data_IF_022981827213
#
_entry.id   IF_022981827213
#
_cell.length_a   1.000
_cell.length_b   1.000
_cell.length_c   1.000
_cell.angle_alpha   90.00
_cell.angle_beta   90.00
_cell.angle_gamma   90.00
#
_symmetry.space_group_name_H-M   'P 1'
#
loop_
_entity.id
_entity.type
_entity.pdbx_description
1 polymer ?
#
# COMPACT_ATOMS: atom_id res chain seq x y z
N UNK A 1 -22.89 11.08 20.09
CA UNK A 1 -22.37 12.66 19.62
C UNK A 1 -20.92 12.31 19.44
N UNK A 2 -20.66 12.04 18.06
CA UNK A 2 -19.10 12.16 17.23
C UNK A 2 -19.35 12.53 15.86
N UNK A 3 -19.09 13.52 15.17
CA UNK A 3 -19.17 14.31 14.15
C UNK A 3 -18.63 13.44 12.72
N UNK A 4 -19.60 13.83 11.63
CA UNK A 4 -19.12 13.22 10.21
C UNK A 4 -17.84 14.11 9.98
N UNK A 5 -16.86 13.41 8.89
CA UNK A 5 -15.96 14.33 8.62
C UNK A 5 -16.13 13.97 6.74
N UNK A 6 -16.73 14.91 6.76
CA UNK A 6 -16.64 15.56 4.50
C UNK A 6 -15.48 15.26 4.28
N UNK A 7 -15.12 13.83 2.62
CA UNK A 7 -14.57 13.61 2.20
C UNK A 7 -14.55 15.42 1.23
N UNK A 8 -13.83 16.40 1.06
CA UNK A 8 -13.44 17.75 0.67
C UNK A 8 -12.96 17.19 -0.49
N UNK A 9 -13.68 16.67 -1.51
CA UNK A 9 -13.00 16.50 -3.31
C UNK A 9 -12.25 17.64 -3.96
N UNK A 10 -10.94 17.17 -3.90
CA UNK A 10 -10.54 18.49 -4.82
C UNK A 10 -11.00 18.34 -6.59
N UNK A 11 -11.63 19.70 -6.33
CA UNK A 11 -11.86 20.41 -7.37
C UNK A 11 -10.79 20.70 -8.35
N UNK A 12 -10.16 19.87 -9.69
CA UNK A 12 -9.51 20.71 -10.78
C UNK A 12 -10.53 21.80 -11.38
N UNK A 13 -10.20 22.89 -11.42
CA UNK A 13 -10.57 23.81 -11.82
C UNK A 13 -9.09 24.12 -13.74
N UNK A 14 -10.02 23.99 -15.03
CA UNK A 14 -9.63 24.03 -15.91
C UNK A 14 -10.54 25.45 -16.29
N UNK A 15 -9.37 26.29 -16.19
CA UNK A 15 -10.00 27.53 -16.74
C UNK A 15 -9.55 28.03 -18.28
N UNK A 16 -10.32 28.26 -18.88
CA UNK A 16 -10.39 28.55 -20.32
C UNK A 16 -11.30 29.47 -20.96
N UNK A 17 -10.56 30.68 -20.92
CA UNK A 17 -11.05 32.13 -21.78
C UNK A 17 -11.95 31.83 -23.00
N UNK A 18 -13.54 32.46 -22.69
CA UNK A 18 -14.43 32.35 -24.21
C UNK A 18 -13.88 33.84 -24.54
N UNK A 19 -13.62 33.39 -25.78
CA UNK A 19 -13.55 34.49 -27.24
C UNK A 19 -14.67 34.50 -28.26
N UNK A 20 -14.96 35.69 -27.89
CA UNK A 20 -16.73 35.93 -28.50
C UNK A 20 -15.76 35.81 -30.47
N UNK A 21 -17.33 35.15 -31.29
CA UNK A 21 -17.15 35.49 -32.96
C UNK A 21 -18.60 35.66 -32.89
N UNK A 22 -19.23 36.66 -34.02
CA UNK A 22 -20.40 37.60 -34.15
C UNK A 22 -21.16 36.33 -35.08
N UNK A 23 -22.36 36.46 -35.05
CA UNK A 23 -23.19 37.22 -36.08
C UNK A 23 -23.88 35.71 -36.59
N UNK A 24 -25.07 35.56 -38.05
CA UNK A 24 -25.69 37.39 -38.20
C UNK A 24 -27.46 36.52 -37.01
N UNK A 25 -27.89 37.35 -36.98
CA UNK A 25 -29.47 37.57 -36.54
C UNK A 25 -30.39 37.39 -37.67
N UNK A 26 -31.32 36.55 -37.27
CA UNK A 26 -32.70 36.01 -37.66
C UNK A 26 -33.62 36.80 -36.78
N UNK A 27 -34.62 37.47 -36.92
CA UNK A 27 -35.59 38.14 -35.95
C UNK A 27 -37.23 37.54 -36.86
N UNK A 28 -37.44 36.63 -36.25
CA UNK A 28 -38.74 36.35 -36.82
C UNK A 28 -39.84 36.09 -35.51
N UNK A 29 -41.14 36.88 -35.77
CA UNK A 29 -42.19 37.45 -34.78
C UNK A 29 -42.71 35.93 -34.58
N UNK A 30 -43.56 35.91 -33.34
CA UNK A 30 -44.44 34.79 -32.90
C UNK A 30 -45.77 34.48 -33.67
N UNK A 31 -45.71 32.99 -33.84
CA UNK A 31 -47.29 32.27 -33.95
C UNK A 31 -47.08 31.15 -34.03
N UNK A 32 -47.82 30.93 -32.72
CA UNK A 32 -48.30 28.95 -32.58
C UNK A 32 -49.97 28.86 -32.74
N UNK A 33 -49.98 28.08 -32.53
CA UNK A 33 -49.61 26.70 -32.84
C UNK A 33 -50.38 26.47 -34.35
N UNK A 34 -49.56 25.40 -35.08
CA UNK A 34 -50.49 24.24 -35.80
C UNK A 34 -49.66 22.89 -35.67
N UNK A 35 -50.61 21.82 -35.12
CA UNK A 35 -50.22 20.65 -34.97
C UNK A 35 -49.67 19.83 -36.54
N UNK A 36 -48.49 19.74 -36.19
CA UNK A 36 -47.87 18.43 -37.46
C UNK A 36 -47.30 17.85 -36.19
N UNK A 37 -47.32 16.46 -36.51
CA UNK A 37 -47.11 15.20 -36.22
C UNK A 37 -46.01 14.67 -36.79
N UNK A 38 -44.76 15.32 -36.47
CA UNK A 38 -43.53 14.58 -36.14
C UNK A 38 -42.84 14.31 -35.75
N UNK A 39 -42.76 12.53 -36.10
CA UNK A 39 -42.31 11.56 -35.50
C UNK A 39 -41.27 11.89 -35.09
N UNK A 40 -40.95 12.21 -33.84
CA UNK A 40 -39.99 12.32 -32.61
C UNK A 40 -39.06 11.36 -32.99
N UNK A 41 -37.64 11.92 -33.82
CA UNK A 41 -36.58 11.22 -34.22
C UNK A 41 -35.24 11.67 -32.38
N UNK A 42 -36.49 10.79 -31.60
CA UNK A 42 -34.90 10.64 -29.99
C UNK A 42 -34.00 10.11 -30.98
N UNK A 43 -32.90 10.99 -30.52
CA UNK A 43 -31.73 10.46 -31.05
C UNK A 43 -31.26 9.92 -29.10
N UNK A 44 -31.10 8.87 -29.05
CA UNK A 44 -30.70 8.04 -28.00
C UNK A 44 -29.56 8.11 -27.51
N UNK A 45 -29.10 9.56 -27.04
CA UNK A 45 -27.68 9.58 -26.36
C UNK A 45 -26.91 7.94 -25.89
N UNK A 46 -25.68 7.54 -26.99
CA UNK A 46 -25.33 6.72 -26.61
C UNK A 46 -25.19 6.32 -24.96
N UNK A 47 -24.90 5.49 -24.36
CA UNK A 47 -24.77 4.81 -23.21
C UNK A 47 -22.94 4.64 -22.74
N UNK A 48 -22.58 5.97 -22.60
CA UNK A 48 -20.89 5.91 -22.46
C UNK A 48 -20.75 4.60 -21.62
N UNK A 49 -19.56 3.71 -22.51
CA UNK A 49 -19.48 2.83 -21.50
C UNK A 49 -18.88 2.53 -20.78
N UNK A 50 -18.15 2.18 -19.08
CA UNK A 50 -18.15 2.47 -17.72
C UNK A 50 -16.38 2.31 -17.96
N UNK A 51 -15.67 3.09 -17.84
CA UNK A 51 -14.18 3.36 -17.80
C UNK A 51 -13.73 1.65 -16.95
N UNK A 52 -14.09 1.04 -16.24
CA UNK A 52 -13.23 -0.05 -15.41
C UNK A 52 -13.03 0.20 -14.58
N UNK A 53 -11.87 -0.53 -13.72
CA UNK A 53 -11.39 -0.31 -12.38
C UNK A 53 -10.00 -0.94 -12.55
N UNK A 54 -9.33 -0.82 -11.75
CA UNK A 54 -8.01 -1.19 -11.19
C UNK A 54 -7.89 -1.43 -9.82
N UNK A 55 -8.19 -3.20 -9.04
CA UNK A 55 -8.16 -3.46 -8.21
C UNK A 55 -7.00 -4.34 -7.85
N UNK A 56 -5.79 -3.64 -6.65
CA UNK A 56 -5.03 -4.19 -6.30
C UNK A 56 -4.64 -5.47 -5.46
N UNK A 57 -4.30 -6.57 -6.26
CA UNK A 57 -4.80 -7.79 -5.45
C UNK A 57 -3.30 -8.31 -4.64
N UNK A 58 -2.37 -7.68 -5.00
CA UNK A 58 -1.20 -7.80 -4.45
C UNK A 58 -0.31 -6.87 -4.25
N UNK A 59 0.54 -6.61 -3.23
CA UNK A 59 2.06 -5.66 -3.10
C UNK A 59 2.81 -6.34 -2.55
N UNK A 60 4.05 -7.03 -2.97
CA UNK A 60 4.81 -8.25 -3.11
C UNK A 60 6.13 -7.05 -3.01
N UNK A 61 6.85 -7.20 -1.56
CA UNK A 61 8.15 -6.78 -1.50
C UNK A 61 9.08 -7.72 -1.88
N UNK A 62 10.04 -7.57 -2.55
CA UNK A 62 10.90 -9.22 -2.16
C UNK A 62 12.24 -9.02 -1.67
N UNK A 63 12.76 -10.30 -1.02
CA UNK A 63 13.53 -10.75 -0.47
C UNK A 63 14.46 -9.64 0.18
N UNK A 64 15.22 -8.81 -1.05
CA UNK A 64 16.79 -7.96 -1.56
C UNK A 64 15.77 -6.49 -0.74
N UNK A 65 14.42 -6.29 -0.50
CA UNK A 65 14.09 -4.99 0.02
C UNK A 65 14.31 -3.95 -0.98
N UNK A 66 14.51 -4.65 -2.18
CA UNK A 66 15.13 -3.75 -2.82
C UNK A 66 13.90 -2.87 -3.97
N UNK A 67 12.88 -3.91 -4.28
CA UNK A 67 11.93 -4.07 -4.85
C UNK A 67 10.52 -4.19 -4.35
N UNK A 68 9.44 -4.19 -4.82
CA UNK A 68 8.28 -4.19 -5.13
C UNK A 68 7.29 -4.53 -5.80
N UNK A 69 6.72 -5.45 -5.79
CA UNK A 69 5.94 -6.09 -7.37
C UNK A 69 4.28 -5.64 -7.14
N UNK A 70 3.87 -4.90 -7.47
CA UNK A 70 2.64 -4.51 -7.53
C UNK A 70 1.88 -6.00 -8.32
N UNK A 71 0.67 -5.98 -8.07
CA UNK A 71 -0.31 -7.22 -8.76
C UNK A 71 -1.25 -6.29 -9.07
N UNK A 72 -2.48 -6.14 -10.22
CA UNK A 72 -3.54 -5.42 -9.45
C UNK A 72 -4.73 -6.65 -10.60
N UNK A 73 -6.02 -6.53 -10.54
CA UNK A 73 -6.76 -6.93 -11.89
C UNK A 73 -7.65 -5.62 -12.59
N UNK A 74 -7.21 -5.67 -13.72
CA UNK A 74 -8.14 -4.69 -14.53
C UNK A 74 -9.44 -5.01 -15.17
N UNK A 75 -10.13 -4.16 -15.41
CA UNK A 75 -11.97 -4.42 -16.06
C UNK A 75 -11.73 -3.02 -16.91
N UNK A 76 -12.83 -3.20 -17.69
CA UNK A 76 -13.63 -2.58 -18.42
C UNK A 76 -13.11 -2.42 -19.52
N UNK A 77 -13.27 -1.19 -20.29
CA UNK A 77 -12.64 -0.26 -21.71
C UNK A 77 -11.93 0.80 -20.90
N UNK A 78 -10.66 0.39 -20.05
CA UNK A 78 -9.68 1.50 -19.98
C UNK A 78 -8.78 1.45 -20.89
N UNK A 79 -8.09 2.05 -21.53
CA UNK A 79 -7.05 2.83 -21.78
C UNK A 79 -5.59 1.39 -21.69
N UNK A 80 -5.38 1.89 -20.28
CA UNK A 80 -4.16 1.89 -19.58
C UNK A 80 -4.43 1.73 -17.82
N UNK A 81 -3.08 1.84 -17.39
CA UNK A 81 -3.34 2.10 -16.00
C UNK A 81 -2.13 3.35 -15.88
N UNK A 82 -2.48 4.07 -14.37
CA UNK A 82 -1.20 4.74 -13.40
C UNK A 82 -0.94 3.97 -12.33
N UNK A 83 -0.09 4.10 -11.96
CA UNK A 83 0.46 3.51 -10.86
C UNK A 83 1.46 5.13 -9.98
N UNK A 84 0.40 5.09 -8.59
CA UNK A 84 0.81 5.92 -7.59
C UNK A 84 1.12 5.33 -6.76
N UNK A 85 2.48 6.30 -6.04
CA UNK A 85 3.00 5.62 -5.14
C UNK A 85 2.98 7.18 -4.09
N UNK A 86 3.24 6.65 -2.43
CA UNK A 86 3.77 7.84 -1.52
C UNK A 86 4.47 7.20 -0.62
N UNK A 87 5.35 8.12 -0.09
CA UNK A 87 6.14 7.78 1.53
C UNK A 87 4.48 8.51 2.30
N UNK A 88 4.81 7.57 3.40
CA UNK A 88 3.54 7.68 4.59
C UNK A 88 3.55 9.11 4.88
N UNK A 89 4.43 10.12 4.62
CA UNK A 89 4.56 11.43 5.01
C UNK A 89 4.79 12.23 3.28
N UNK A 90 4.48 12.02 2.43
CA UNK A 90 4.37 12.45 1.17
C UNK A 90 2.92 12.24 0.44
N UNK A 91 2.80 13.32 -0.56
CA UNK A 91 1.42 13.17 -1.70
C UNK A 91 1.83 12.18 -2.70
N UNK A 92 0.83 11.24 -2.99
CA UNK A 92 1.15 10.70 -4.57
C UNK A 92 1.61 11.22 -5.51
N UNK A 93 2.52 10.62 -6.08
CA UNK A 93 3.12 10.78 -7.07
C UNK A 93 3.33 9.13 -8.18
N UNK A 94 2.61 9.56 -10.02
CA UNK A 94 2.97 9.12 -10.69
C UNK A 94 4.13 8.37 -10.88
N UNK A 95 4.39 7.34 -10.81
CA UNK A 95 6.15 6.37 -11.28
C UNK A 95 5.51 5.58 -12.40
N UNK A 96 4.52 5.20 -12.74
CA UNK A 96 4.45 5.22 -14.09
C UNK A 96 3.25 4.77 -15.06
N UNK A 97 2.90 4.89 -15.82
CA UNK A 97 1.96 5.16 -16.83
C UNK A 97 2.17 3.34 -18.00
N UNK A 98 0.90 2.89 -17.77
CA UNK A 98 1.08 1.54 -18.81
C UNK A 98 -0.27 1.70 -19.78
N UNK A 99 -0.10 1.77 -20.86
CA UNK A 99 -1.17 1.64 -22.04
C UNK A 99 -1.37 0.53 -22.58
N UNK A 100 -1.34 -0.55 -21.73
CA UNK A 100 -2.01 -1.80 -22.33
C UNK A 100 -3.72 -1.80 -21.26
N UNK A 101 -4.41 -1.41 -22.29
CA UNK A 101 -6.70 -1.66 -22.06
C UNK A 101 -6.73 -2.62 -21.53
N UNK A 102 -5.74 -4.07 -21.54
CA UNK A 102 -6.50 -5.48 -22.03
C UNK A 102 -7.10 -5.73 -20.42
N UNK A 103 -8.06 -6.62 -20.38
CA UNK A 103 -8.42 -7.11 -19.14
C UNK A 103 -7.32 -7.96 -18.92
N UNK A 104 -8.36 -8.08 -17.11
CA UNK A 104 -7.27 -9.17 -16.48
C UNK A 104 -6.12 -8.45 -15.45
N UNK A 105 -5.60 -9.71 -15.29
CA UNK A 105 -4.54 -9.84 -14.23
C UNK A 105 -2.88 -8.99 -14.93
N UNK A 106 -2.72 -7.86 -14.55
CA UNK A 106 -1.93 -6.82 -14.41
C UNK A 106 -0.25 -6.90 -13.70
N UNK A 107 1.02 -6.60 -13.85
CA UNK A 107 2.16 -6.72 -12.92
C UNK A 107 3.27 -5.11 -13.37
N UNK A 108 3.37 -4.59 -12.28
CA UNK A 108 4.55 -3.83 -11.94
C UNK A 108 5.25 -4.01 -11.21
N UNK A 109 6.52 -3.71 -11.31
CA UNK A 109 7.88 -4.04 -10.86
C UNK A 109 8.93 -2.47 -10.74
N UNK A 110 8.30 -1.94 -8.81
CA UNK A 110 8.77 -0.78 -8.22
C UNK A 110 10.23 -1.08 -7.93
N UNK A 111 11.32 -0.87 -8.94
CA UNK A 111 12.68 -0.64 -8.19
C UNK A 111 13.12 0.34 -7.78
N UNK A 112 12.80 1.38 -7.33
CA UNK A 112 13.27 3.18 -7.00
C UNK A 112 12.91 2.47 -5.39
N UNK A 113 12.50 1.75 -5.27
CA UNK A 113 11.94 1.77 -3.36
C UNK A 113 13.40 1.28 -2.31
N UNK A 114 13.30 1.88 -1.11
CA UNK A 114 14.38 2.05 -0.28
C UNK A 114 14.15 1.01 0.90
N UNK A 115 14.67 0.10 1.37
CA UNK A 115 14.61 -0.31 2.62
C UNK A 115 14.51 0.42 3.56
N UNK A 116 13.55 -0.22 4.89
CA UNK A 116 13.36 0.47 5.76
C UNK A 116 12.39 2.01 5.77
N UNK A 117 11.46 1.51 4.40
CA UNK A 117 10.42 3.02 4.13
C UNK A 117 9.19 1.97 3.79
N UNK A 118 7.97 2.92 4.77
CA UNK A 118 6.73 1.83 3.82
C UNK A 118 6.37 3.22 2.68
N UNK A 119 5.72 2.30 1.59
CA UNK A 119 5.50 3.25 0.84
C UNK A 119 3.39 2.87 0.33
N UNK A 120 2.63 3.35 -0.04
CA UNK A 120 1.45 3.08 -0.27
C UNK A 120 1.41 3.68 -1.89
N UNK A 121 0.34 2.28 -2.34
CA UNK A 121 0.50 2.35 -3.54
C UNK A 121 -0.66 2.17 -3.98
N UNK A 122 -1.28 3.37 -5.19
CA UNK A 122 -3.13 3.17 -5.79
C UNK A 122 -2.52 3.20 -7.33
N UNK A 123 -3.29 2.06 -7.86
CA UNK A 123 -3.81 2.20 -9.34
C UNK A 123 -4.71 2.54 -9.96
N UNK A 124 -5.11 3.45 -10.98
CA UNK A 124 -6.35 4.02 -11.34
C UNK A 124 -6.27 3.84 -12.75
N UNK A 125 -7.44 2.80 -13.36
CA UNK A 125 -7.57 2.66 -14.55
C UNK A 125 -7.43 4.23 -15.44
N UNK A 126 -7.17 4.88 -17.00
CA UNK A 126 -7.40 5.84 -17.84
C UNK A 126 -7.68 5.23 -19.05
N UNK A 127 -8.59 6.28 -19.47
CA UNK A 127 -8.92 6.90 -20.96
C UNK A 127 -8.82 7.84 -21.46
N UNK A 128 -8.03 8.04 -22.80
CA UNK A 128 -8.63 9.53 -23.13
C UNK A 128 -9.69 9.27 -24.37
N UNK A 129 -10.56 10.54 -24.69
CA UNK A 129 -11.71 10.53 -24.78
C UNK A 129 -11.62 11.16 -26.45
N UNK A 130 -11.97 11.35 -27.07
CA UNK A 130 -12.08 11.91 -28.74
C UNK A 130 -11.97 13.24 -28.07
N UNK A 131 -12.11 14.04 -27.34
CA UNK A 131 -12.24 15.73 -27.17
C UNK A 131 -10.46 16.03 -26.64
N UNK A 132 -9.94 14.65 -25.81
CA UNK A 132 -8.63 15.05 -25.58
C UNK A 132 -8.36 14.84 -24.24
N UNK A 133 -9.50 14.51 -23.31
CA UNK A 133 -9.45 14.98 -22.45
C UNK A 133 -9.36 13.06 -21.49
N UNK A 134 -8.66 12.96 -20.64
CA UNK A 134 -8.18 12.16 -19.82
C UNK A 134 -9.24 11.23 -18.47
N UNK A 135 -10.03 10.38 -18.72
CA UNK A 135 -10.72 10.50 -17.84
C UNK A 135 -10.01 9.10 -16.95
N UNK A 136 -10.19 9.57 -15.35
CA UNK A 136 -9.33 8.64 -14.96
C UNK A 136 -10.61 7.55 -13.40
N UNK A 137 -9.95 6.79 -13.38
CA UNK A 137 -10.88 6.27 -11.80
C UNK A 137 -10.77 6.74 -10.80
N UNK A 138 -11.91 6.95 -10.24
CA UNK A 138 -11.53 7.60 -8.71
C UNK A 138 -11.90 7.10 -7.62
N UNK A 139 -11.91 7.06 -6.60
CA UNK A 139 -11.79 5.86 -5.01
C UNK A 139 -11.50 4.61 -5.33
N UNK A 140 -9.53 4.69 -6.70
CA UNK A 140 -9.17 3.39 -6.51
C UNK A 140 -8.63 3.53 -4.49
N UNK A 141 -8.40 1.91 -4.72
CA UNK A 141 -8.49 1.06 -3.27
C UNK A 141 -6.64 1.20 -3.38
N UNK A 142 -5.76 1.42 -2.11
CA UNK A 142 -4.50 1.46 -1.85
C UNK A 142 -4.32 0.51 -1.29
N UNK A 143 -3.01 -0.04 -1.23
CA UNK A 143 -1.56 -1.07 -0.75
C UNK A 143 -0.96 -0.44 0.05
N UNK A 144 -0.55 -0.56 1.44
CA UNK A 144 0.72 -0.74 2.05
C UNK A 144 1.63 -1.75 1.86
N UNK A 145 2.55 -1.27 1.61
CA UNK A 145 4.32 -2.05 2.32
C UNK A 145 5.13 -1.65 2.78
N UNK A 146 5.91 -2.04 3.60
CA UNK A 146 6.46 -1.86 4.57
C UNK A 146 7.97 -2.48 4.17
N UNK A 147 9.32 -2.05 3.47
CA UNK A 147 10.48 -2.31 3.12
C UNK A 147 11.34 -2.94 4.33
N UNK A 148 10.45 -3.72 5.42
CA UNK A 148 11.29 -4.33 6.75
C UNK A 148 11.68 -5.77 6.42
N UNK A 149 12.58 -6.53 6.85
CA UNK A 149 12.28 -8.13 6.92
C UNK A 149 11.25 -8.57 7.75
N UNK A 150 10.93 -9.94 6.85
CA UNK A 150 9.43 -10.66 7.44
C UNK A 150 9.64 -10.99 9.30
N UNK A 151 8.35 -11.01 9.65
CA UNK A 151 8.49 -11.77 10.90
C UNK A 151 9.06 -12.79 11.00
N UNK A 152 9.33 -13.06 12.23
CA UNK A 152 10.61 -14.36 12.40
C UNK A 152 8.99 -15.30 12.56
N UNK A 153 9.26 -16.89 12.38
CA UNK A 153 8.15 -17.53 12.50
C UNK A 153 9.12 -18.98 13.65
N UNK A 154 8.31 -19.91 14.10
CA UNK A 154 8.71 -20.84 15.30
C UNK A 154 9.52 -20.58 16.77
N UNK A 155 9.02 -19.33 16.90
CA UNK A 155 10.25 -18.51 18.27
C UNK A 155 9.97 -19.39 19.28
N UNK A 156 10.16 -20.29 19.81
CA UNK A 156 10.24 -21.15 20.86
C UNK A 156 11.19 -21.05 22.11
N UNK A 157 10.76 -20.94 23.37
CA UNK A 157 11.87 -21.13 24.77
C UNK A 157 11.49 -22.44 25.32
N UNK A 158 12.70 -23.01 26.18
CA UNK A 158 12.70 -24.34 26.66
C UNK A 158 13.32 -23.94 28.02
N UNK A 159 13.76 -24.29 29.31
CA UNK A 159 14.23 -24.91 30.48
C UNK A 159 15.11 -25.76 29.97
N UNK A 160 16.48 -25.83 29.68
CA UNK A 160 17.53 -26.60 29.85
C UNK A 160 18.63 -26.46 31.46
N UNK A 161 18.12 -27.21 32.28
CA UNK A 161 19.25 -27.43 33.11
C UNK A 161 19.01 -26.20 34.35
N UNK A 162 19.60 -25.13 34.27
CA UNK A 162 19.98 -23.79 34.90
C UNK A 162 19.91 -22.95 33.85
N UNK A 163 19.53 -22.76 32.34
CA UNK A 163 19.69 -22.10 31.26
C UNK A 163 17.96 -22.13 30.12
N UNK A 164 17.66 -20.96 29.88
CA UNK A 164 16.39 -20.81 28.97
C UNK A 164 17.12 -20.57 27.47
N UNK A 165 17.17 -21.68 26.74
CA UNK A 165 17.06 -21.48 25.36
C UNK A 165 16.25 -21.37 24.93
N UNK A 166 16.40 -20.38 23.74
CA UNK A 166 15.25 -19.54 22.91
C UNK A 166 15.87 -19.62 21.52
N UNK A 167 14.90 -20.31 20.70
CA UNK A 167 15.40 -20.71 19.17
C UNK A 167 13.92 -20.47 18.31
N UNK A 168 14.76 -19.68 17.09
CA UNK A 168 13.67 -19.88 16.04
C UNK A 168 14.34 -20.02 14.71
N UNK A 169 13.21 -20.28 13.39
CA UNK A 169 13.53 -20.59 12.23
C UNK A 169 14.26 -19.85 11.58
N UNK A 170 15.20 -20.17 10.63
CA UNK A 170 15.38 -19.03 9.69
C UNK A 170 14.85 -18.68 8.49
N UNK A 171 15.07 -16.89 8.95
CA UNK A 171 14.28 -16.18 7.90
C UNK A 171 14.83 -16.03 6.53
N UNK A 172 14.23 -16.05 5.43
CA UNK A 172 14.63 -16.30 4.29
C UNK A 172 15.33 -14.16 4.03
N UNK A 173 17.06 -14.39 3.29
CA UNK A 173 17.71 -12.99 2.94
C UNK A 173 17.66 -12.06 4.23
N UNK A 174 17.79 -12.58 5.43
CA UNK A 174 18.51 -11.57 6.46
C UNK A 174 19.95 -11.37 7.32
N UNK A 175 20.20 -10.65 7.05
CA UNK A 175 21.53 -10.88 8.30
C UNK A 175 22.11 -11.28 9.24
N UNK A 176 20.80 -11.19 10.36
CA UNK A 176 21.05 -11.74 11.11
C UNK A 176 19.87 -11.27 12.32
N UNK A 177 20.10 -11.47 13.47
CA UNK A 177 18.94 -11.42 14.45
C UNK A 177 19.09 -10.48 16.00
N UNK A 178 18.57 -9.63 16.32
CA UNK A 178 18.47 -9.48 17.76
C UNK A 178 17.85 -9.89 18.69
N UNK A 179 18.40 -10.13 19.72
CA UNK A 179 17.20 -11.18 20.66
C UNK A 179 17.58 -9.62 21.88
N UNK A 180 15.94 -9.69 22.59
CA UNK A 180 15.81 -8.98 23.92
C UNK A 180 15.20 -9.49 25.07
N UNK A 181 15.19 -9.65 25.84
CA UNK A 181 15.15 -10.28 27.78
C UNK A 181 14.37 -9.52 28.41
N UNK A 182 13.24 -9.81 29.17
CA UNK A 182 12.88 -9.14 30.13
C UNK A 182 12.86 -9.96 31.03
N UNK A 183 13.06 -9.27 33.08
CA UNK A 183 12.83 -10.14 34.05
C UNK A 183 11.78 -9.63 34.64
N UNK A 184 10.52 -10.43 34.56
CA UNK A 184 9.60 -9.93 35.23
C UNK A 184 9.73 -9.90 36.67
N UNK A 185 9.37 -9.09 37.40
CA UNK A 185 9.67 -9.16 39.22
C UNK A 185 8.32 -8.41 39.30
N UNK A 186 7.88 -9.06 40.53
CA UNK A 186 6.88 -8.71 41.23
C UNK A 186 6.43 -7.24 41.54
N UNK A 187 6.01 -6.60 41.18
CA UNK A 187 5.83 -4.93 41.92
C UNK A 187 6.46 -4.18 40.94
N UNK A 188 7.36 -4.25 40.03
CA UNK A 188 8.02 -3.92 39.43
C UNK A 188 7.85 -3.60 38.27
N UNK A 189 7.64 -2.49 37.41
CA UNK A 189 7.24 -2.39 35.59
C UNK A 189 8.96 -2.59 35.10
N UNK A 190 9.35 -3.53 34.66
CA UNK A 190 10.43 -3.81 34.06
C UNK A 190 10.26 -3.64 32.57
N UNK A 191 11.28 -3.24 31.70
CA UNK A 191 11.39 -3.64 30.19
C UNK A 191 12.43 -4.27 29.66
N UNK A 192 12.08 -4.90 28.26
CA UNK A 192 12.64 -5.35 27.55
C UNK A 192 14.01 -4.67 26.95
N UNK A 193 15.54 -5.60 27.34
CA UNK A 193 16.63 -4.95 26.80
C UNK A 193 17.31 -5.94 26.21
N UNK A 194 17.92 -5.19 25.38
CA UNK A 194 19.09 -5.93 24.09
C UNK A 194 20.03 -6.56 25.16
N UNK A 195 19.70 -8.05 24.35
CA UNK A 195 20.41 -9.07 25.20
C UNK A 195 21.70 -9.53 24.20
N UNK A 196 21.35 -9.76 22.75
CA UNK A 196 22.11 -10.33 21.98
C UNK A 196 21.99 -9.75 20.34
N UNK A 197 22.90 -9.32 19.45
CA UNK A 197 22.90 -9.65 18.18
C UNK A 197 23.66 -10.51 17.62
N UNK A 198 23.34 -11.43 16.64
CA UNK A 198 23.96 -12.13 16.57
C UNK A 198 23.39 -13.12 14.83
N UNK A 199 24.41 -13.84 14.22
CA UNK A 199 23.80 -14.24 12.94
C UNK A 199 23.30 -15.99 13.27
N UNK A 200 23.32 -16.79 14.63
CA UNK A 200 22.78 -17.63 14.96
C UNK A 200 21.45 -17.64 15.24
N UNK A 201 20.81 -19.00 15.55
CA UNK A 201 19.20 -19.27 15.24
C UNK A 201 18.78 -19.56 16.61
N UNK A 202 19.40 -19.32 17.95
CA UNK A 202 19.35 -20.02 19.04
C UNK A 202 20.18 -18.91 19.70
N UNK A 203 19.55 -18.77 21.28
CA UNK A 203 20.25 -17.97 22.11
C UNK A 203 19.82 -18.60 23.80
N UNK A 204 21.08 -18.44 24.71
CA UNK A 204 20.93 -19.20 26.10
C UNK A 204 21.11 -18.28 26.75
N UNK A 205 19.78 -18.32 27.48
CA UNK A 205 20.23 -17.30 28.61
C UNK A 205 20.43 -18.30 29.61
N UNK A 206 21.91 -17.87 30.36
CA UNK A 206 22.55 -18.43 31.77
C UNK A 206 22.02 -17.08 32.91
N UNK A 207 22.30 -17.72 34.11
CA UNK A 207 22.44 -17.19 35.22
C UNK A 207 20.93 -16.67 35.48
N UNK A 208 19.68 -17.79 35.96
CA UNK A 208 18.73 -17.26 35.98
C UNK A 208 18.54 -17.10 37.66
N UNK A 209 17.66 -15.77 38.09
CA UNK A 209 17.53 -15.39 39.53
C UNK A 209 16.47 -16.34 39.74
N UNK A 210 16.53 -17.33 41.01
CA UNK A 210 15.53 -18.10 41.45
C UNK A 210 14.17 -17.18 41.37
N UNK A 211 13.25 -17.88 41.27
CA UNK A 211 11.57 -17.04 41.71
C UNK A 211 11.02 -16.24 40.38
N UNK A 212 12.10 -15.84 39.88
CA UNK A 212 11.67 -14.94 38.66
C UNK A 212 11.73 -15.37 37.01
N UNK A 213 10.38 -14.83 36.60
CA UNK A 213 9.88 -15.37 35.21
C UNK A 213 10.89 -14.35 33.79
N UNK A 214 11.21 -14.74 32.90
CA UNK A 214 11.90 -14.42 32.02
C UNK A 214 11.12 -14.60 30.87
N UNK A 215 11.13 -13.04 29.69
CA UNK A 215 10.47 -12.55 28.58
C UNK A 215 11.45 -12.93 27.45
N UNK A 216 11.15 -13.09 26.40
CA UNK A 216 11.83 -13.30 25.02
C UNK A 216 11.77 -12.43 24.11
N UNK A 217 12.03 -11.43 23.30
CA UNK A 217 11.61 -11.25 22.34
C UNK A 217 12.54 -11.44 21.08
N UNK A 218 12.72 -11.33 20.06
CA UNK A 218 13.26 -11.62 18.55
C UNK A 218 12.73 -10.81 17.78
N UNK A 219 13.62 -10.32 16.83
CA UNK A 219 13.35 -9.65 15.76
C UNK A 219 14.69 -9.55 14.57
N UNK A 220 14.35 -10.23 13.27
CA UNK A 220 15.10 -10.34 12.01
C UNK A 220 15.82 -8.69 11.61
N UNK A 221 16.95 -8.38 11.46
CA UNK A 221 17.64 -7.46 10.43
C UNK A 221 18.34 -8.03 9.21
N UNK A 222 18.30 -6.72 8.43
CA UNK A 222 19.05 -7.24 6.96
C UNK A 222 20.07 -5.66 7.00
N UNK A 223 21.33 -6.11 6.63
CA UNK A 223 22.30 -4.95 6.75
C UNK A 223 22.49 -4.49 5.45
N UNK A 224 22.09 -3.25 4.76
CA UNK A 224 22.06 -3.28 3.77
C UNK A 224 22.67 -1.82 3.48
N UNK A 225 23.99 -1.49 2.57
CA UNK A 225 24.71 -0.45 2.64
C UNK A 225 25.34 0.24 4.13
N UNK A 226 25.82 -0.33 4.54
CA UNK A 226 26.45 -0.65 6.37
C UNK A 226 25.28 -0.37 7.58
N UNK A 227 23.96 0.22 7.33
CA UNK A 227 22.74 0.44 8.12
C UNK A 227 21.94 -1.20 7.93
N UNK A 228 21.29 -1.08 9.37
CA UNK A 228 20.64 -2.42 9.99
C UNK A 228 19.57 -2.04 9.84
N UNK A 229 18.36 -2.65 8.70
CA UNK A 229 17.00 -2.69 8.83
C UNK A 229 16.59 -3.29 9.48
N UNK A 230 15.29 -3.31 10.29
CA UNK A 230 14.98 -4.22 11.30
C UNK A 230 13.22 -4.59 11.34
N UNK A 231 13.17 -5.83 10.66
CA UNK A 231 11.78 -6.34 11.46
C UNK A 231 11.24 -6.15 12.47
N UNK A 232 9.81 -6.64 12.64
CA UNK A 232 8.97 -6.47 13.84
C UNK A 232 9.32 -7.70 14.73
N UNK A 233 8.92 -7.19 15.84
CA UNK A 233 9.39 -7.89 17.20
C UNK A 233 8.42 -9.30 17.17
N UNK A 234 8.62 -10.69 17.19
CA UNK A 234 8.29 -11.79 17.98
C UNK A 234 8.75 -11.78 19.26
N UNK A 235 7.32 -12.06 20.41
CA UNK A 235 7.52 -12.43 21.77
C UNK A 235 7.07 -13.80 21.92
N UNK A 236 8.29 -14.34 22.81
CA UNK A 236 7.57 -15.82 23.30
C UNK A 236 6.21 -15.38 24.54
N UNK A 237 5.15 -16.25 23.53
CA UNK A 237 3.66 -15.86 24.49
C UNK A 237 3.90 -16.43 26.18
N UNK A 238 4.94 -17.41 26.03
CA UNK A 238 5.19 -18.11 27.79
C UNK A 238 6.24 -17.38 28.32
N UNK A 239 5.79 -16.99 29.71
CA UNK A 239 6.97 -16.43 30.06
C UNK A 239 7.36 -17.56 31.24
N UNK A 240 9.29 -17.64 31.60
CA UNK A 240 10.30 -18.93 31.93
C UNK A 240 11.18 -18.43 33.24
#
# INVERSE_FOLDING_TARGET
>A
MKKWMQFVGVPFLVAGIFGMIIGPNVNVSADEPTAASGSGVTIETPAETPLGAAVITAAKKAPSLKQVTITWTQSGEAQGAVIFRKSEKSDFAEIARISDGTPGNKTYVDKSVKAGKTYIYQVCVFRTRADGTTQVQTEAKTASVELVPGKIKGLKAKKRGRKIVVTWKKTKSVSGYQVYTKVFVKGIKTKYSRAKTQKGRSYKRGMLVHGMKYGFMVRAYKKINGKKIYGPFTAVKKRY
#
